data_IF_370357763199
#
_entry.id   IF_370357763199
#
_cell.length_a   1.000
_cell.length_b   1.000
_cell.length_c   1.000
_cell.angle_alpha   90.00
_cell.angle_beta   90.00
_cell.angle_gamma   90.00
#
_symmetry.space_group_name_H-M   'P 1'
#
loop_
_entity.id
_entity.type
_entity.pdbx_description
1 polymer ?
#
# COMPACT_ATOMS: atom_id res chain seq x y z
N UNK A 1 1.83 -9.95 -3.19
CA UNK A 1 2.40 -10.57 -2.07
C UNK A 1 3.48 -10.57 -2.19
N UNK A 2 4.65 -10.65 -1.24
CA UNK A 2 6.32 -10.88 -0.95
C UNK A 2 7.05 -10.18 -1.70
N UNK A 3 6.79 -8.91 -2.08
CA UNK A 3 7.79 -7.99 -2.73
C UNK A 3 8.08 -7.21 -1.78
N UNK A 4 9.83 -6.93 -1.32
CA UNK A 4 10.26 -6.41 -0.66
C UNK A 4 11.79 -6.13 -1.74
N UNK A 5 12.36 -4.76 -1.25
CA UNK A 5 13.59 -4.33 -1.37
C UNK A 5 14.48 -4.55 -0.02
N UNK A 6 14.37 -4.87 1.11
CA UNK A 6 14.96 -4.90 1.97
C UNK A 6 15.05 -6.57 1.98
N UNK A 7 16.85 -6.80 2.79
CA UNK A 7 17.51 -7.69 2.84
C UNK A 7 16.72 -9.25 3.07
N UNK A 8 17.41 -9.94 3.44
CA UNK A 8 16.80 -11.05 3.47
C UNK A 8 16.82 -11.36 5.49
N UNK A 9 15.50 -11.50 6.00
CA UNK A 9 15.39 -11.51 7.20
C UNK A 9 14.76 -10.13 7.39
N UNK A 10 14.69 -9.12 6.80
CA UNK A 10 14.35 -7.90 7.60
C UNK A 10 12.92 -6.86 6.36
N UNK A 11 12.19 -8.22 5.92
CA UNK A 11 11.01 -7.65 5.52
C UNK A 11 10.07 -9.12 4.76
N UNK A 12 8.79 -9.28 4.92
CA UNK A 12 8.33 -10.38 4.84
C UNK A 12 7.80 -9.67 3.33
N UNK A 13 7.80 -8.41 2.74
CA UNK A 13 6.57 -7.87 1.88
C UNK A 13 5.43 -7.72 1.61
N UNK A 14 4.65 -8.36 2.65
CA UNK A 14 3.54 -8.54 2.65
C UNK A 14 2.68 -7.04 3.02
N UNK A 15 3.02 -6.13 3.32
CA UNK A 15 2.11 -4.71 3.75
C UNK A 15 1.52 -4.13 2.79
N UNK A 16 2.10 -4.14 1.20
CA UNK A 16 1.06 -3.36 0.65
C UNK A 16 -0.13 -4.45 0.29
N UNK A 17 0.38 -5.35 0.16
CA UNK A 17 -0.23 -6.56 -0.33
C UNK A 17 -1.93 -6.89 0.92
N UNK A 18 -1.60 -6.88 1.73
CA UNK A 18 -2.42 -6.36 2.83
C UNK A 18 -3.20 -5.15 2.84
N UNK A 19 -2.62 -3.93 2.15
CA UNK A 19 -3.07 -2.77 2.20
C UNK A 19 -3.86 -3.02 0.91
N UNK A 20 -3.59 -3.45 0.04
CA UNK A 20 -4.95 -3.59 -1.20
C UNK A 20 -5.74 -4.20 -1.00
N UNK A 21 -5.58 -5.40 -0.43
CA UNK A 21 -7.07 -6.43 0.46
C UNK A 21 -7.97 -5.49 0.84
N UNK A 22 -7.81 -4.72 1.95
CA UNK A 22 -8.14 -3.61 2.78
C UNK A 22 -8.79 -2.66 2.10
N UNK A 23 -8.10 -1.87 1.26
CA UNK A 23 -8.66 -1.25 -0.03
C UNK A 23 -9.39 -1.15 -0.75
N UNK A 24 -9.25 -2.56 -1.51
CA UNK A 24 -10.73 -3.46 -2.58
C UNK A 24 -11.72 -3.64 -1.44
N UNK A 25 -11.58 -4.47 -0.70
CA UNK A 25 -12.27 -4.67 0.55
C UNK A 25 -13.60 -3.31 0.75
N UNK A 26 -13.11 -2.48 0.75
CA UNK A 26 -14.11 -0.83 0.89
C UNK A 26 -13.99 -0.02 0.09
N UNK A 27 -14.30 -0.80 -1.28
CA UNK A 27 -14.58 -0.37 -2.17
C UNK A 27 -14.00 1.41 -2.58
N UNK A 28 -12.72 1.26 -1.99
CA UNK A 28 -11.92 2.70 -1.91
C UNK A 28 -10.34 2.41 -3.01
N UNK A 29 -10.32 3.90 -3.11
CA UNK A 29 -8.80 3.60 -4.19
C UNK A 29 -7.47 4.02 -3.34
N UNK A 30 -6.25 3.49 -4.00
CA UNK A 30 -5.05 3.61 -3.34
C UNK A 30 -3.93 4.77 -4.83
N UNK A 31 -3.64 5.82 -4.57
CA UNK A 31 -2.54 6.18 -5.30
C UNK A 31 -1.05 7.02 -4.31
N UNK A 32 -0.57 6.72 -5.09
CA UNK A 32 1.14 6.66 -4.83
C UNK A 32 2.11 7.94 -5.65
N UNK A 33 2.44 8.64 -4.84
CA UNK A 33 3.94 9.77 -5.77
C UNK A 33 5.07 9.71 -4.95
N UNK A 34 6.07 9.24 -6.14
CA UNK A 34 7.27 9.40 -5.44
C UNK A 34 8.24 10.38 -5.92
N UNK A 35 9.27 10.47 -5.17
CA UNK A 35 10.42 11.07 -5.87
C UNK A 35 11.32 10.86 -4.36
N UNK A 36 13.07 10.57 -5.08
CA UNK A 36 13.79 10.81 -3.75
C UNK A 36 13.86 11.21 -2.63
N UNK A 37 14.07 10.64 -1.37
CA UNK A 37 14.24 10.90 -0.35
C UNK A 37 12.07 12.07 0.28
N UNK A 38 11.03 11.54 -0.93
CA UNK A 38 9.56 11.66 -0.76
C UNK A 38 8.97 10.72 -1.54
N UNK A 39 8.13 9.97 -0.35
CA UNK A 39 6.94 9.06 -1.16
C UNK A 39 6.01 9.39 -0.09
N UNK A 40 4.50 9.32 -0.96
CA UNK A 40 3.27 9.52 -0.25
C UNK A 40 2.69 8.15 -0.95
N UNK A 41 1.69 7.85 0.08
CA UNK A 41 0.51 7.00 -0.36
C UNK A 41 -0.97 7.60 -0.15
N UNK A 42 -1.36 8.00 -0.80
CA UNK A 42 -3.08 8.66 -1.11
C UNK A 42 -4.36 7.69 -0.55
N UNK A 43 -4.79 7.43 0.09
CA UNK A 43 -5.93 6.43 0.36
C UNK A 43 -7.50 7.12 -0.04
N UNK A 44 -8.12 6.77 -0.75
CA UNK A 44 -9.85 7.46 -0.82
C UNK A 44 -10.40 6.55 -0.45
N UNK A 45 -11.69 6.66 0.58
CA UNK A 45 -12.57 6.04 0.47
C UNK A 45 -14.00 6.63 0.28
N UNK A 46 -15.03 5.78 0.37
CA UNK A 46 -16.71 6.39 0.13
C UNK A 46 -16.83 6.81 1.11
N UNK A 47 -17.48 8.09 1.26
CA UNK A 47 -17.89 8.74 2.52
C UNK A 47 -19.42 7.81 3.23
N UNK A 48 -19.89 7.18 2.44
CA UNK A 48 -20.95 6.33 2.71
C UNK A 48 -21.22 4.75 1.90
N UNK A 49 -21.58 3.82 2.65
CA UNK A 49 -21.93 2.55 2.39
C UNK A 49 -22.97 2.53 0.63
#
# INVERSE_FOLDING_TARGET
PFFTTKDVGEGTGLGLDVVHKIIEKHGASIDVESKPGQTTFELCFPLNN
#
